data_IF_779544028622
#
_entry.id   IF_779544028622
#
_cell.length_a   1.000
_cell.length_b   1.000
_cell.length_c   1.000
_cell.angle_alpha   90.00
_cell.angle_beta   90.00
_cell.angle_gamma   90.00
#
_symmetry.space_group_name_H-M   'P 1'
#
loop_
_entity.id
_entity.type
_entity.pdbx_description
1 polymer ?
#
# COMPACT_ATOMS: atom_id res chain seq x y z
N UNK A 1 -12.81 -11.35 -8.67
CA UNK A 1 -12.19 -12.84 -8.38
C UNK A 1 -10.70 -11.92 -7.55
N UNK A 2 -9.67 -12.31 -9.01
CA UNK A 2 -8.62 -12.21 -8.40
C UNK A 2 -8.54 -10.65 -7.95
N UNK A 3 -8.48 -9.19 -8.17
CA UNK A 3 -8.51 -7.99 -8.05
C UNK A 3 -9.25 -7.69 -6.48
N UNK A 4 -10.05 -8.45 -5.76
CA UNK A 4 -10.79 -8.64 -4.54
C UNK A 4 -9.37 -9.47 -3.87
N UNK A 5 -9.13 -10.17 -4.26
CA UNK A 5 -8.01 -11.25 -3.19
C UNK A 5 -6.82 -10.09 -3.28
N UNK A 6 -6.12 -9.89 -4.25
CA UNK A 6 -5.23 -8.61 -4.66
C UNK A 6 -5.35 -8.03 -3.03
N UNK A 7 -6.38 -6.42 -4.17
CA UNK A 7 -6.81 -5.82 -2.68
C UNK A 7 -6.74 -6.21 -1.06
N UNK A 8 -7.51 -7.03 -0.69
CA UNK A 8 -7.97 -7.43 0.59
C UNK A 8 -6.26 -7.75 1.18
N UNK A 9 -5.04 -8.13 0.36
CA UNK A 9 -3.93 -8.90 0.60
C UNK A 9 -3.35 -7.48 0.87
N UNK A 10 -3.02 -6.66 0.11
CA UNK A 10 -2.34 -5.24 0.13
C UNK A 10 -2.50 -4.17 0.85
N UNK A 11 -3.80 -4.09 1.57
CA UNK A 11 -4.36 -3.05 2.16
C UNK A 11 -3.68 -2.83 3.67
N UNK A 12 -3.84 -3.77 4.21
CA UNK A 12 -3.58 -4.01 5.70
C UNK A 12 -2.07 -3.98 5.86
N UNK A 13 -1.38 -4.83 5.21
CA UNK A 13 0.29 -5.46 4.93
C UNK A 13 0.80 -3.96 4.49
N UNK A 14 0.78 -3.33 3.58
CA UNK A 14 1.17 -1.77 3.02
C UNK A 14 1.49 -0.43 4.02
N UNK A 15 0.88 -0.65 4.56
CA UNK A 15 0.94 0.22 5.63
C UNK A 15 1.86 0.35 7.09
N UNK A 16 1.93 -1.13 7.26
CA UNK A 16 1.87 -1.79 8.52
C UNK A 16 3.53 -1.79 7.93
N UNK A 17 3.82 -2.40 7.28
CA UNK A 17 5.25 -2.22 6.29
C UNK A 17 6.13 -1.45 5.86
N UNK A 18 5.42 0.13 5.73
CA UNK A 18 5.72 1.39 5.43
C UNK A 18 6.35 1.64 6.55
N UNK A 19 5.38 1.92 7.81
CA UNK A 19 5.55 2.00 9.46
C UNK A 19 6.69 1.36 9.51
N UNK A 20 6.93 0.36 9.43
CA UNK A 20 7.90 -0.75 9.71
C UNK A 20 9.37 0.01 9.86
N UNK A 21 9.62 0.47 8.26
CA UNK A 21 10.41 1.27 8.00
C UNK A 21 11.35 2.18 8.92
N UNK A 22 11.00 2.76 9.78
CA UNK A 22 11.05 4.03 10.96
C UNK A 22 11.46 3.14 12.41
N UNK A 23 12.26 3.47 13.32
CA UNK A 23 12.37 3.40 14.60
C UNK A 23 11.70 3.92 15.23
N UNK A 24 10.38 3.49 15.94
CA UNK A 24 9.65 4.02 16.77
C UNK A 24 10.15 4.67 18.27
N UNK A 25 11.49 3.40 18.47
CA UNK A 25 12.06 4.10 19.77
C UNK A 25 12.81 5.44 19.45
N UNK A 26 13.31 5.96 18.24
CA UNK A 26 14.35 7.65 18.18
C UNK A 26 12.92 8.44 17.66
N UNK A 27 12.99 9.69 18.16
CA UNK A 27 12.83 10.48 17.86
C UNK A 27 12.97 10.96 16.50
N UNK A 28 13.55 10.69 15.62
CA UNK A 28 13.52 11.10 14.21
C UNK A 28 12.55 9.72 13.55
N UNK A 29 12.22 8.53 14.25
CA UNK A 29 11.70 7.56 13.65
C UNK A 29 10.60 7.96 13.90
N UNK A 30 9.71 8.29 15.19
CA UNK A 30 8.70 9.11 15.22
C UNK A 30 7.83 10.15 14.23
N UNK A 31 8.59 10.90 14.22
CA UNK A 31 8.18 11.89 13.16
C UNK A 31 8.39 11.82 11.51
N UNK A 32 9.33 10.70 11.39
CA UNK A 32 9.20 10.04 10.23
C UNK A 32 8.07 9.30 10.27
N UNK A 33 7.52 8.36 10.94
CA UNK A 33 6.28 7.79 10.95
C UNK A 33 4.75 8.88 10.61
N UNK A 34 4.98 9.86 11.62
CA UNK A 34 3.31 11.20 11.24
C UNK A 34 3.72 11.29 9.64
N UNK A 35 5.24 11.69 9.47
CA UNK A 35 5.12 12.84 8.24
C UNK A 35 5.18 11.41 6.85
N UNK A 36 5.30 10.12 7.08
CA UNK A 36 4.61 8.91 6.14
C UNK A 36 3.06 8.99 6.24
N UNK A 37 2.37 8.62 7.28
CA UNK A 37 1.05 8.95 6.98
C UNK A 37 0.36 10.35 6.89
N UNK A 38 0.94 10.80 7.28
CA UNK A 38 0.62 12.73 6.38
C UNK A 38 0.62 12.46 5.09
N UNK A 39 1.93 12.01 4.49
CA UNK A 39 1.91 11.79 2.70
C UNK A 39 1.04 11.27 2.01
N UNK A 40 1.06 10.10 2.66
CA UNK A 40 -0.08 8.90 2.33
C UNK A 40 -1.52 9.14 2.16
N UNK A 41 -2.30 9.90 3.21
CA UNK A 41 -3.10 9.68 3.34
C UNK A 41 -3.53 11.61 2.47
N UNK A 42 -2.63 12.28 1.90
CA UNK A 42 -2.30 13.17 1.26
C UNK A 42 -2.57 12.95 -0.11
N UNK A 43 -1.78 12.04 -0.90
CA UNK A 43 -1.61 11.33 -2.28
C UNK A 43 -2.57 10.32 -1.96
N UNK A 44 -3.12 9.73 -1.14
CA UNK A 44 -4.02 8.85 -1.54
C UNK A 44 -5.41 9.60 -2.11
N UNK A 45 -5.81 10.92 -1.14
CA UNK A 45 -6.90 11.47 -1.78
C UNK A 45 -7.32 12.35 -2.40
N UNK A 46 -5.85 12.79 -2.98
CA UNK A 46 -5.74 13.41 -4.12
C UNK A 46 -5.73 12.06 -5.74
N UNK A 47 -5.31 10.99 -5.44
CA UNK A 47 -5.22 10.14 -6.32
C UNK A 47 -6.66 9.97 -6.40
N UNK A 48 -7.80 9.24 -5.08
CA UNK A 48 -8.91 8.85 -5.28
C UNK A 48 -10.04 10.75 -6.09
N UNK A 49 -9.51 11.74 -5.74
CA UNK A 49 -9.82 12.89 -6.64
C UNK A 49 -9.56 12.67 -8.04
N UNK A 50 -8.33 12.35 -8.79
CA UNK A 50 -8.01 12.11 -10.02
C UNK A 50 -8.72 10.70 -10.83
N UNK A 51 -8.89 10.06 -9.68
CA UNK A 51 -9.58 8.29 -10.22
C UNK A 51 -11.20 8.70 -10.25
N UNK A 52 -11.75 9.27 -10.03
CA UNK A 52 -13.23 9.19 -9.73
C UNK A 52 -13.65 10.25 -10.97
N UNK A 53 -12.60 11.18 -11.44
CA UNK A 53 -12.60 12.31 -12.65
C UNK A 53 -12.18 11.84 -13.63
N UNK A 54 -10.64 11.69 -13.90
CA UNK A 54 -10.15 11.46 -14.94
C UNK A 54 -10.33 10.16 -15.57
N UNK A 55 -10.25 8.99 -14.70
CA UNK A 55 -9.88 7.81 -14.85
C UNK A 55 -11.33 7.31 -15.10
N UNK A 56 -12.49 8.02 -14.33
CA UNK A 56 -14.28 7.65 -14.90
C UNK A 56 -14.33 8.07 -16.32
N UNK A 57 -13.86 9.45 -16.37
CA UNK A 57 -14.10 10.43 -17.62
C UNK A 57 -13.54 9.65 -18.79
N UNK A 58 -12.57 8.61 -18.95
CA UNK A 58 -12.20 7.85 -20.11
C UNK A 58 -12.52 6.77 -19.98
N UNK A 59 -12.69 6.00 -19.07
CA UNK A 59 -14.12 5.25 -19.68
C UNK A 59 -15.18 5.34 -20.15
N UNK A 60 -15.91 6.23 -19.39
CA UNK A 60 -17.03 6.77 -20.26
C UNK A 60 -17.19 7.44 -21.36
N UNK A 61 -16.04 7.97 -21.94
CA UNK A 61 -16.20 9.03 -22.97
C UNK A 61 -14.95 8.68 -24.29
N UNK A 62 -14.32 7.68 -23.41
CA UNK A 62 -13.22 7.09 -24.72
C UNK A 62 -12.89 5.86 -25.14
N UNK A 63 -12.81 5.08 -24.05
CA UNK A 63 -12.66 3.52 -24.08
C UNK A 63 -12.35 2.92 -22.57
N UNK A 64 -13.57 1.84 -22.00
CA UNK A 64 -13.43 1.07 -21.00
C UNK A 64 -12.11 0.59 -21.02
N UNK A 65 -11.49 0.17 -22.07
CA UNK A 65 -10.16 -0.69 -22.06
C UNK A 65 -8.99 0.06 -21.83
N UNK A 66 -8.94 1.39 -22.33
CA UNK A 66 -7.86 2.21 -21.84
C UNK A 66 -7.93 2.79 -20.51
N UNK A 67 -9.38 3.09 -20.00
CA UNK A 67 -9.45 3.16 -18.78
C UNK A 67 -9.48 2.57 -17.51
N UNK A 68 -9.32 1.32 -17.80
CA UNK A 68 -8.73 -0.07 -17.33
C UNK A 68 -7.20 -0.64 -17.54
N UNK A 69 -6.64 -0.11 -18.43
CA UNK A 69 -5.09 -0.97 -18.84
C UNK A 69 -4.63 0.24 -17.71
N UNK A 70 -5.01 1.99 -17.47
CA UNK A 70 -4.45 2.85 -16.53
C UNK A 70 -4.14 2.35 -15.44
N UNK A 71 -4.76 2.04 -14.41
CA UNK A 71 -4.65 1.53 -13.50
C UNK A 71 -4.08 0.01 -13.24
N UNK A 72 -4.44 -0.75 -13.90
CA UNK A 72 -2.98 -2.19 -14.42
C UNK A 72 -1.84 -1.85 -14.85
N UNK A 73 -1.52 -0.62 -15.61
CA UNK A 73 0.11 -0.47 -15.58
C UNK A 73 0.45 0.58 -14.40
N UNK A 74 0.02 1.52 -14.22
CA UNK A 74 0.40 1.60 -12.51
C UNK A 74 0.52 1.44 -11.68
N UNK A 75 -0.28 -0.27 -11.11
CA UNK A 75 0.25 -1.29 -10.44
C UNK A 75 1.35 -2.05 -10.97
N UNK A 76 1.80 -2.43 -11.98
CA UNK A 76 2.86 -2.65 -12.09
C UNK A 76 3.92 -2.17 -12.51
N UNK A 77 4.01 -0.82 -12.43
CA UNK A 77 4.90 0.06 -11.98
C UNK A 77 5.11 -0.21 -10.78
N UNK A 78 4.50 0.26 -9.71
CA UNK A 78 4.26 -0.07 -8.61
C UNK A 78 4.96 -1.50 -8.05
N UNK A 79 4.24 -1.91 -8.33
CA UNK A 79 5.48 -3.29 -8.42
C UNK A 79 6.83 -3.55 -8.49
N UNK A 80 7.03 -3.26 -9.91
CA UNK A 80 8.60 -2.90 -10.11
C UNK A 80 9.40 -2.00 -9.19
N UNK A 81 8.99 -0.93 -8.71
CA UNK A 81 9.65 -0.41 -7.86
C UNK A 81 9.83 -0.78 -6.60
N UNK A 82 8.72 -1.48 -6.09
CA UNK A 82 8.63 -2.21 -4.86
C UNK A 82 9.67 -3.61 -4.66
N UNK A 83 9.98 -4.03 -5.87
CA UNK A 83 10.98 -5.01 -6.24
C UNK A 83 12.60 -4.41 -5.88
N UNK A 84 12.85 -3.31 -6.86
CA UNK A 84 13.92 -2.89 -6.86
C UNK A 84 14.15 -2.02 -5.65
N UNK A 85 13.39 -1.94 -4.74
CA UNK A 85 13.91 -1.27 -3.00
C UNK A 85 13.93 -2.40 -2.29
N UNK A 86 13.80 -4.01 -2.86
CA UNK A 86 13.98 -5.04 -1.54
C UNK A 86 14.95 -5.26 -0.64
N UNK A 87 16.10 -4.72 -1.51
CA UNK A 87 17.85 -4.59 -0.29
C UNK A 87 17.89 -3.76 0.59
N UNK A 88 16.91 -2.47 0.00
CA UNK A 88 17.03 -1.36 1.35
C UNK A 88 15.92 -1.29 2.13
N UNK A 89 14.70 -2.41 2.24
CA UNK A 89 13.96 -2.46 2.89
C UNK A 89 14.17 -2.88 4.47
N UNK A 90 13.81 -2.46 5.70
CA UNK A 90 13.90 -2.75 6.71
C UNK A 90 13.01 -4.13 6.55
N UNK A 91 14.07 -5.08 7.16
CA UNK A 91 12.69 -6.32 7.60
C UNK A 91 11.99 -7.17 8.71
N UNK A 92 10.93 -6.79 9.34
CA UNK A 92 11.07 -7.14 10.56
C UNK A 92 10.66 -8.46 10.57
N UNK A 93 11.40 -9.11 11.78
CA UNK A 93 11.58 -10.78 12.28
C UNK A 93 10.49 -11.00 12.48
N UNK A 94 9.65 -12.19 11.76
CA UNK A 94 8.06 -12.95 12.08
C UNK A 94 8.10 -13.02 13.61
N UNK A 95 6.65 -12.19 14.05
CA UNK A 95 6.51 -11.89 15.40
C UNK A 95 5.91 -13.61 15.52
N UNK A 96 5.81 -14.13 16.22
CA UNK A 96 5.71 -15.81 16.62
C UNK A 96 4.30 -16.35 15.77
N UNK A 97 3.46 -17.26 16.08
CA UNK A 97 2.29 -17.39 15.24
C UNK A 97 1.10 -17.22 16.00
N UNK A 98 0.17 -16.51 15.63
CA UNK A 98 -0.95 -15.68 16.27
C UNK A 98 -2.01 -16.80 17.03
N UNK A 99 -1.74 -17.90 16.08
CA UNK A 99 -2.33 -18.96 16.61
C UNK A 99 -2.17 -19.67 17.30
N UNK A 100 -0.34 -19.41 17.89
CA UNK A 100 -0.10 -20.32 19.23
C UNK A 100 -0.29 -19.42 20.28
N UNK A 101 -0.68 -17.67 20.18
CA UNK A 101 -1.44 -16.82 21.10
C UNK A 101 -2.81 -17.10 21.38
N UNK A 102 -3.23 -17.30 20.17
CA UNK A 102 -4.87 -17.60 20.62
C UNK A 102 -5.30 -18.49 21.34
N UNK A 103 -4.18 -19.61 20.93
CA UNK A 103 -4.60 -21.15 21.75
C UNK A 103 -4.02 -21.19 23.22
N UNK A 104 -3.19 -20.17 23.40
CA UNK A 104 -2.58 -20.16 24.71
C UNK A 104 -3.44 -19.28 25.55
N UNK A 105 -4.18 -18.68 25.33
CA UNK A 105 -5.36 -17.78 25.77
C UNK A 105 -6.50 -18.71 26.20
N UNK A 106 -6.89 -19.85 25.53
CA UNK A 106 -7.64 -21.15 26.05
C UNK A 106 -7.26 -22.10 27.00
#
# INVERSE_FOLDING_TARGET
>A
GLLVVGAAGIRPCNLAFGADQFNPNSESGKRGINSFFNWYFFTYTFAQMVSLTLIVYVQSNVSWSIGLAIPAALMLMSCVLFFIGTKIYVRVKPQGSPFLSLAQVI
#
